data_IF_580004328502
#
_entry.id   IF_580004328502
#
_cell.length_a   1.000
_cell.length_b   1.000
_cell.length_c   1.000
_cell.angle_alpha   90.00
_cell.angle_beta   90.00
_cell.angle_gamma   90.00
#
_symmetry.space_group_name_H-M   'P 1'
#
loop_
_entity.id
_entity.type
_entity.pdbx_description
1 polymer ?
#
# COMPACT_ATOMS: atom_id res chain seq x y z
N UNK A 1 10.10 -17.84 -31.80
CA UNK A 1 10.32 -16.96 -31.80
C UNK A 1 9.45 -16.08 -32.84
N UNK A 2 9.05 -15.10 -32.41
CA UNK A 2 7.99 -14.25 -33.82
C UNK A 2 9.22 -13.52 -33.99
N UNK A 3 9.53 -12.63 -35.43
CA UNK A 3 9.93 -11.82 -36.15
C UNK A 3 9.70 -10.44 -35.65
N UNK A 4 10.46 -9.99 -35.81
CA UNK A 4 11.20 -8.75 -35.07
C UNK A 4 10.23 -7.66 -35.23
N UNK A 5 9.61 -7.20 -36.28
CA UNK A 5 8.51 -6.80 -36.89
C UNK A 5 6.86 -6.66 -36.32
N UNK A 6 6.69 -8.34 -35.99
CA UNK A 6 5.61 -8.33 -35.31
C UNK A 6 6.11 -7.75 -33.54
N UNK A 7 6.88 -8.73 -33.19
CA UNK A 7 7.19 -7.76 -31.59
C UNK A 7 6.99 -5.91 -31.41
N UNK A 8 7.62 -5.49 -32.62
CA UNK A 8 7.08 -4.07 -32.37
C UNK A 8 5.58 -3.55 -32.80
N UNK A 9 5.47 -4.36 -33.65
CA UNK A 9 3.64 -3.49 -33.66
C UNK A 9 2.72 -4.43 -32.96
N UNK A 10 3.16 -5.39 -31.61
CA UNK A 10 2.19 -5.89 -30.52
C UNK A 10 2.64 -4.76 -29.60
N UNK A 11 3.86 -4.43 -29.71
CA UNK A 11 4.25 -3.40 -28.49
C UNK A 11 3.72 -1.72 -28.46
N UNK A 12 3.15 -1.03 -29.72
CA UNK A 12 2.61 -0.50 -30.25
C UNK A 12 1.52 -0.29 -30.14
N UNK A 13 0.89 -1.47 -30.45
CA UNK A 13 -0.58 -1.58 -30.42
C UNK A 13 -0.94 -1.33 -28.46
N UNK A 14 -0.01 -2.56 -27.97
CA UNK A 14 -0.47 -2.27 -26.54
C UNK A 14 -0.18 -0.85 -26.21
N UNK A 15 0.84 -0.05 -26.44
CA UNK A 15 0.72 1.73 -26.01
C UNK A 15 -0.11 2.12 -26.14
N UNK A 16 -0.51 2.31 -27.73
CA UNK A 16 -1.87 2.34 -28.06
C UNK A 16 -2.88 2.62 -27.33
N UNK A 17 -2.97 1.16 -26.75
CA UNK A 17 -4.08 0.58 -26.26
C UNK A 17 -4.35 1.00 -24.79
N UNK A 18 -3.45 1.45 -24.13
CA UNK A 18 -3.14 1.96 -22.93
C UNK A 18 -3.68 3.17 -22.92
N UNK A 19 -2.70 4.36 -24.18
CA UNK A 19 -3.05 5.45 -24.36
C UNK A 19 -4.53 5.79 -24.66
N UNK A 20 -5.20 5.31 -25.40
CA UNK A 20 -7.08 5.03 -25.54
C UNK A 20 -7.61 4.72 -24.20
N UNK A 21 -7.08 4.30 -23.39
CA UNK A 21 -7.71 3.69 -21.91
C UNK A 21 -8.23 2.19 -22.11
N UNK A 22 -8.39 1.42 -23.91
CA UNK A 22 -9.01 -0.19 -23.88
C UNK A 22 -8.25 -0.82 -23.62
N UNK A 23 -7.99 -0.91 -22.00
CA UNK A 23 -7.26 -2.26 -20.74
C UNK A 23 -7.96 -3.36 -20.94
N UNK A 24 -8.40 -3.92 -21.89
CA UNK A 24 -9.01 -5.18 -22.46
C UNK A 24 -8.44 -5.52 -23.32
N UNK A 25 -8.43 -4.75 -24.68
CA UNK A 25 -6.74 -4.69 -26.10
C UNK A 25 -5.68 -5.02 -25.07
N UNK A 26 -5.01 -4.42 -23.86
CA UNK A 26 -3.81 -4.57 -23.33
C UNK A 26 -3.96 -6.18 -22.96
N UNK A 27 -4.60 -5.95 -22.15
CA UNK A 27 -4.66 -7.63 -21.16
C UNK A 27 -4.76 -8.35 -21.89
N UNK A 28 -5.59 -9.12 -23.31
CA UNK A 28 -5.37 -9.63 -24.47
C UNK A 28 -4.39 -9.72 -25.45
N UNK A 29 -4.18 -8.47 -25.43
CA UNK A 29 -2.43 -8.45 -26.21
C UNK A 29 -1.33 -9.15 -25.50
N UNK A 30 -1.56 -9.35 -24.56
CA UNK A 30 -0.18 -9.70 -23.55
C UNK A 30 -0.36 -11.00 -23.16
N UNK A 31 0.18 -12.27 -23.77
CA UNK A 31 0.07 -13.50 -23.45
C UNK A 31 -0.15 -13.70 -22.49
N UNK A 32 -0.49 -14.89 -21.61
CA UNK A 32 -0.49 -15.38 -20.56
C UNK A 32 1.56 -15.62 -20.24
N UNK A 33 1.71 -16.52 -20.86
CA UNK A 33 3.09 -16.71 -20.29
C UNK A 33 3.87 -15.78 -20.54
N UNK A 34 4.00 -14.38 -21.12
CA UNK A 34 4.46 -13.57 -21.02
C UNK A 34 5.81 -13.47 -19.90
N UNK A 35 7.09 -13.49 -20.44
CA UNK A 35 7.58 -13.45 -19.33
C UNK A 35 8.35 -11.97 -19.17
N UNK A 36 8.20 -10.85 -20.09
CA UNK A 36 8.33 -9.68 -20.16
C UNK A 36 8.43 -8.76 -18.81
N UNK A 37 8.73 -8.45 -18.03
CA UNK A 37 8.74 -7.60 -16.65
C UNK A 37 7.85 -6.03 -17.05
N UNK A 38 8.41 -5.35 -18.24
CA UNK A 38 7.84 -4.20 -18.27
C UNK A 38 6.58 -4.18 -18.99
N UNK A 39 6.03 -5.76 -20.04
CA UNK A 39 4.78 -5.89 -20.15
C UNK A 39 3.92 -6.17 -19.12
N UNK A 40 4.60 -7.10 -17.73
CA UNK A 40 3.89 -7.71 -16.84
C UNK A 40 3.33 -6.70 -16.29
N UNK A 41 3.99 -5.66 -15.91
CA UNK A 41 3.57 -3.97 -15.31
C UNK A 41 2.46 -3.82 -16.40
N UNK A 42 2.80 -3.43 -17.16
CA UNK A 42 1.70 -2.63 -18.07
C UNK A 42 0.38 -3.46 -18.29
N UNK A 43 0.16 -5.12 -18.22
CA UNK A 43 -1.25 -5.73 -17.55
C UNK A 43 -1.64 -5.84 -16.36
N UNK A 44 -0.50 -5.18 -15.27
CA UNK A 44 -1.24 -5.49 -13.80
C UNK A 44 -1.41 -3.88 -13.69
N UNK A 45 -1.52 -3.06 -14.88
CA UNK A 45 -2.31 -1.62 -14.59
C UNK A 45 -2.88 -1.73 -15.20
N UNK A 46 -3.45 -2.31 -16.01
CA UNK A 46 -4.44 -2.27 -17.23
C UNK A 46 -5.67 -2.81 -16.39
N UNK A 47 -5.31 -4.21 -15.62
CA UNK A 47 -5.83 -5.22 -14.61
C UNK A 47 -6.57 -4.25 -13.38
N UNK A 48 -5.76 -3.17 -13.19
CA UNK A 48 -5.94 -2.65 -11.54
C UNK A 48 -6.96 -1.63 -12.13
N UNK A 49 -6.81 -0.70 -13.24
CA UNK A 49 -7.73 0.27 -13.68
C UNK A 49 -9.28 -0.44 -14.07
N UNK A 50 -9.23 -1.78 -14.69
CA UNK A 50 -10.52 -2.10 -14.50
C UNK A 50 -11.02 -2.80 -13.22
N UNK A 51 -10.23 -2.41 -12.05
CA UNK A 51 -11.02 -3.02 -10.88
C UNK A 51 -10.95 -4.32 -10.55
N UNK A 52 -10.03 -5.32 -11.72
CA UNK A 52 -9.78 -6.49 -11.98
C UNK A 52 -8.73 -6.44 -10.72
N UNK A 53 -8.67 -6.71 -9.25
CA UNK A 53 -7.60 -7.13 -8.38
C UNK A 53 -7.10 -8.17 -8.30
N UNK A 54 -8.20 -9.57 -8.34
CA UNK A 54 -7.50 -10.52 -7.99
C UNK A 54 -6.61 -10.93 -8.97
N UNK A 55 -6.94 -10.61 -10.23
CA UNK A 55 -5.64 -11.40 -11.99
C UNK A 55 -4.90 -10.25 -11.08
N UNK A 56 -4.68 -9.04 -11.18
CA UNK A 56 -3.79 -8.18 -10.95
C UNK A 56 -2.71 -8.14 -10.15
N UNK A 57 -3.18 -9.08 -9.01
CA UNK A 57 -2.42 -9.75 -7.82
C UNK A 57 -1.27 -10.88 -8.37
N UNK A 58 -2.32 -11.34 -9.13
CA UNK A 58 -1.78 -13.10 -9.94
C UNK A 58 -0.55 -12.43 -10.67
N UNK A 59 -0.74 -11.42 -11.16
CA UNK A 59 0.39 -10.72 -12.05
C UNK A 59 1.58 -10.18 -11.06
N UNK A 60 1.50 -9.09 -10.39
CA UNK A 60 1.92 -8.57 -9.43
C UNK A 60 2.75 -9.61 -8.42
N UNK A 61 1.89 -10.52 -7.89
CA UNK A 61 3.14 -11.70 -7.49
C UNK A 61 3.93 -12.47 -8.46
N UNK A 62 3.77 -12.68 -9.89
CA UNK A 62 4.92 -13.23 -10.17
C UNK A 62 6.18 -11.96 -10.84
N UNK A 63 5.49 -11.23 -11.04
CA UNK A 63 6.97 -9.92 -10.90
C UNK A 63 7.37 -9.88 -9.34
N UNK A 64 7.08 -10.01 -8.18
CA UNK A 64 8.58 -9.70 -7.51
C UNK A 64 8.89 -11.44 -7.17
N UNK A 65 8.40 -12.39 -7.04
CA UNK A 65 9.39 -13.64 -7.82
C UNK A 65 10.52 -13.47 -8.69
N UNK A 66 10.00 -12.37 -9.20
CA UNK A 66 11.51 -12.24 -10.48
C UNK A 66 12.21 -11.68 -10.07
N UNK A 67 11.82 -10.07 -9.29
CA UNK A 67 12.98 -9.14 -8.68
C UNK A 67 11.83 -8.87 -7.13
N UNK A 68 12.45 -9.57 -6.44
CA UNK A 68 11.51 -8.69 -4.83
C UNK A 68 12.22 -7.54 -4.71
N UNK A 69 12.87 -6.62 -5.01
CA UNK A 69 13.24 -5.14 -4.72
C UNK A 69 13.01 -4.30 -5.18
N UNK A 70 11.86 -4.57 -6.06
CA UNK A 70 10.72 -3.31 -6.74
C UNK A 70 10.05 -2.55 -5.79
N UNK A 71 9.95 -1.96 -5.23
CA UNK A 71 9.10 -1.05 -4.10
C UNK A 71 7.60 -0.54 -5.42
N UNK A 72 8.07 -0.02 -6.53
CA UNK A 72 7.09 0.18 -7.33
C UNK A 72 5.98 -1.39 -7.54
N UNK A 73 6.54 -2.52 -7.66
CA UNK A 73 5.85 -3.34 -7.39
C UNK A 73 5.19 -3.73 -6.48
N UNK A 74 5.63 -3.65 -5.46
CA UNK A 74 5.51 -3.69 -3.97
C UNK A 74 4.17 -3.18 -3.62
N UNK A 75 4.35 -1.42 -3.76
CA UNK A 75 2.95 -0.51 -3.48
C UNK A 75 1.55 -1.11 -4.51
N UNK A 76 1.95 -1.34 -5.52
CA UNK A 76 1.35 -1.69 -6.79
C UNK A 76 0.18 -3.01 -6.13
N UNK A 77 0.86 -4.15 -5.27
CA UNK A 77 0.14 -5.36 -4.81
C UNK A 77 -0.48 -5.29 -3.28
N UNK A 78 0.46 -4.13 -2.83
CA UNK A 78 -0.08 -3.80 -1.24
C UNK A 78 -1.46 -2.63 -1.47
N UNK A 79 -1.54 -2.35 -2.83
CA UNK A 79 -2.67 -1.47 -2.82
C UNK A 79 -4.06 -2.37 -3.18
N UNK A 80 -3.44 -3.41 -4.48
CA UNK A 80 -3.93 -4.25 -4.54
C UNK A 80 -5.41 -5.23 -3.33
N UNK A 81 -3.67 -5.46 -2.54
CA UNK A 81 -4.62 -6.37 -1.58
C UNK A 81 -5.20 -5.69 -0.41
N UNK A 82 -5.14 -4.30 -0.40
CA UNK A 82 -5.96 -3.28 0.44
C UNK A 82 -7.62 -3.58 0.11
N UNK A 83 -7.29 -3.34 -1.39
CA UNK A 83 -8.67 -3.08 -2.25
C UNK A 83 -9.93 -4.38 -2.07
N UNK A 84 -9.27 -5.48 -1.95
CA UNK A 84 -9.52 -6.90 -1.87
C UNK A 84 -10.10 -7.07 -0.33
N UNK A 85 -9.27 -6.15 0.47
CA UNK A 85 -9.81 -6.32 1.78
C UNK A 85 -8.46 -6.99 2.60
N UNK A 86 -7.32 -7.65 2.31
CA UNK A 86 -6.39 -8.27 2.40
C UNK A 86 -5.65 -7.39 3.13
N UNK A 87 -5.76 -6.86 4.12
CA UNK A 87 -4.70 -5.81 4.43
C UNK A 87 -3.61 -6.27 5.35
N UNK A 88 -3.51 -7.43 5.91
CA UNK A 88 -2.67 -8.05 6.31
C UNK A 88 -1.40 -8.50 5.62
N UNK A 89 -1.91 -8.66 4.39
CA UNK A 89 -0.95 -9.04 2.89
C UNK A 89 -0.35 -7.24 2.83
N UNK A 90 -1.36 -6.25 2.32
CA UNK A 90 -0.76 -5.14 2.22
C UNK A 90 0.52 -4.71 3.21
N UNK A 91 0.25 -4.73 4.56
CA UNK A 91 1.27 -4.49 5.71
C UNK A 91 2.17 -5.35 5.46
N UNK A 92 2.55 -6.77 4.67
CA UNK A 92 3.40 -7.16 5.05
C UNK A 92 4.01 -6.67 3.63
N UNK A 93 3.77 -5.79 2.44
CA UNK A 93 4.20 -5.72 1.23
C UNK A 93 5.04 -4.15 1.59
N UNK A 94 4.38 -3.06 2.47
CA UNK A 94 4.86 -2.53 2.90
C UNK A 94 5.92 -2.19 4.02
N UNK A 95 6.04 -3.55 4.54
CA UNK A 95 6.98 -3.83 5.50
C UNK A 95 8.21 -4.23 4.51
N UNK A 96 8.32 -5.01 3.69
CA UNK A 96 8.77 -4.68 2.50
C UNK A 96 9.57 -3.62 1.87
N UNK A 97 8.68 -3.04 1.52
CA UNK A 97 9.53 -1.75 0.84
C UNK A 97 9.63 -0.77 2.07
N UNK A 98 9.53 -0.99 3.55
CA UNK A 98 10.00 0.20 4.31
C UNK A 98 11.66 -0.58 4.89
N UNK A 99 11.68 -2.00 4.42
CA UNK A 99 13.29 -2.21 4.44
C UNK A 99 14.46 -1.66 3.67
N UNK A 100 13.48 -1.82 2.28
CA UNK A 100 14.15 -1.24 1.00
C UNK A 100 14.66 0.30 1.28
N UNK A 101 13.84 0.84 1.85
CA UNK A 101 13.94 2.05 1.46
C UNK A 101 13.48 2.81 2.72
N UNK A 102 14.45 2.77 4.39
CA UNK A 102 14.21 3.10 5.47
C UNK A 102 13.68 4.53 5.73
N UNK A 103 14.22 5.35 4.90
CA UNK A 103 14.07 6.93 4.91
C UNK A 103 12.19 6.88 4.37
N UNK A 104 11.80 6.71 3.35
CA UNK A 104 10.54 6.92 2.70
C UNK A 104 9.70 6.83 3.86
N UNK A 105 9.42 7.59 4.60
CA UNK A 105 7.84 7.91 5.67
C UNK A 105 6.73 7.73 4.75
N UNK A 106 6.19 7.51 3.60
CA UNK A 106 5.16 7.03 3.05
C UNK A 106 5.46 5.71 3.08
N UNK A 107 6.51 4.78 3.97
CA UNK A 107 6.23 3.25 3.64
C UNK A 107 5.55 2.43 5.13
N UNK A 108 6.54 3.73 6.30
CA UNK A 108 5.88 3.50 7.32
C UNK A 108 4.58 4.14 7.64
N UNK A 109 3.84 4.52 7.06
CA UNK A 109 2.73 5.18 7.61
C UNK A 109 1.67 4.45 6.48
N UNK A 110 1.98 3.59 5.36
CA UNK A 110 1.26 2.94 4.66
C UNK A 110 0.81 1.69 5.40
N UNK A 111 2.53 1.21 6.02
CA UNK A 111 2.27 -0.35 6.64
C UNK A 111 1.80 -0.19 8.13
N UNK A 112 1.79 0.97 8.91
CA UNK A 112 0.92 1.15 10.00
C UNK A 112 -0.11 1.19 9.84
N UNK A 113 -1.00 1.98 8.70
CA UNK A 113 -2.04 1.99 8.41
C UNK A 113 -2.83 0.98 8.00
N UNK A 114 -2.02 -0.22 7.37
CA UNK A 114 -2.47 -1.45 7.18
C UNK A 114 -2.60 -2.07 8.12
N UNK A 115 -1.94 -2.16 8.91
CA UNK A 115 -2.23 -3.08 10.61
C UNK A 115 -2.95 -2.27 11.10
N UNK A 116 -3.13 -1.35 11.11
CA UNK A 116 -4.54 -0.94 12.11
C UNK A 116 -5.80 -1.57 11.05
N UNK A 117 -5.97 -1.37 9.68
CA UNK A 117 -6.81 -1.92 8.94
C UNK A 117 -6.85 -3.53 9.06
N UNK A 118 -5.98 -4.12 9.20
CA UNK A 118 -5.91 -5.45 9.47
C UNK A 118 -6.37 -5.46 11.38
N UNK A 119 -6.51 -5.12 12.00
CA UNK A 119 -6.85 -5.01 13.48
C UNK A 119 -5.66 -5.27 14.44
N UNK A 120 -4.29 -5.74 13.78
CA UNK A 120 -3.10 -5.95 14.25
C UNK A 120 -2.54 -5.28 15.30
N UNK A 121 -3.56 -4.73 16.50
CA UNK A 121 -3.04 -3.67 16.96
C UNK A 121 -2.23 -3.05 18.01
N UNK A 122 -1.27 -4.29 18.17
CA UNK A 122 -0.18 -5.10 19.13
C UNK A 122 1.37 -4.05 18.16
N UNK A 123 0.88 -5.00 16.83
CA UNK A 123 2.43 -4.42 16.04
C UNK A 123 2.39 -3.02 15.66
N UNK A 124 0.98 -2.60 15.05
CA UNK A 124 0.70 -0.66 15.07
C UNK A 124 1.50 -0.52 16.00
N UNK A 125 0.94 -0.37 17.42
CA UNK A 125 1.74 0.29 18.28
C UNK A 125 3.07 0.21 18.70
N UNK A 126 3.77 -1.16 18.64
CA UNK A 126 5.13 -1.37 18.50
C UNK A 126 5.64 -0.54 16.87
N UNK A 127 4.79 -0.80 15.91
CA UNK A 127 5.61 0.24 14.75
C UNK A 127 5.17 2.26 14.74
N UNK A 128 4.36 2.33 15.58
CA UNK A 128 4.43 3.75 16.11
C UNK A 128 5.20 4.42 17.10
N UNK A 129 5.91 3.10 17.75
CA UNK A 129 7.09 3.66 18.99
C UNK A 129 7.80 3.62 18.36
N UNK A 130 8.25 2.37 17.54
CA UNK A 130 9.76 3.07 16.40
C UNK A 130 9.62 3.77 15.46
N UNK A 131 8.74 4.71 15.43
CA UNK A 131 8.32 5.67 14.36
C UNK A 131 9.07 6.96 15.61
N UNK A 132 8.28 6.63 16.72
CA UNK A 132 8.19 8.14 17.79
C UNK A 132 9.84 8.13 17.81
N UNK A 133 10.54 6.92 18.86
CA UNK A 133 11.30 6.93 18.85
C UNK A 133 12.95 7.99 17.83
N UNK A 134 12.85 7.59 16.49
CA UNK A 134 13.08 8.55 15.91
C UNK A 134 12.38 10.20 15.30
N UNK A 135 11.48 10.44 15.23
CA UNK A 135 10.68 11.58 15.34
C UNK A 135 9.59 11.77 16.23
N UNK A 136 10.06 12.34 18.05
CA UNK A 136 9.41 12.81 18.13
C UNK A 136 8.22 13.37 18.87
N UNK A 137 8.05 14.05 17.74
CA UNK A 137 7.52 15.52 17.49
C UNK A 137 6.62 15.07 16.19
N UNK A 138 5.91 14.08 15.51
CA UNK A 138 5.14 13.61 15.02
C UNK A 138 3.61 13.50 15.31
N UNK A 139 3.43 14.26 15.04
CA UNK A 139 2.24 14.55 15.55
C UNK A 139 1.43 13.25 14.65
N UNK A 140 0.92 13.03 13.52
CA UNK A 140 0.52 11.88 13.05
C UNK A 140 0.99 10.40 13.46
N UNK A 141 2.25 10.01 13.80
CA UNK A 141 2.99 8.92 14.81
C UNK A 141 1.69 8.81 15.85
N UNK A 142 1.75 10.01 16.85
CA UNK A 142 0.78 9.65 18.21
C UNK A 142 -0.59 9.66 17.56
N UNK A 143 -0.92 10.15 16.83
CA UNK A 143 -2.40 10.09 16.13
C UNK A 143 -2.74 8.22 16.10
N UNK A 144 -1.64 7.77 15.13
CA UNK A 144 -2.05 6.20 14.73
C UNK A 144 -1.56 5.11 16.40
N UNK A 145 -0.62 5.72 17.49
CA UNK A 145 -0.08 5.51 18.04
C UNK A 145 -1.70 5.32 19.21
N UNK A 146 -2.55 6.11 19.20
CA UNK A 146 -3.86 6.54 19.97
C UNK A 146 -4.73 5.55 19.38
N UNK A 147 -5.29 5.21 17.78
CA UNK A 147 -5.77 4.34 17.08
C UNK A 147 -5.69 2.32 17.51
N UNK A 148 -4.23 2.54 17.60
CA UNK A 148 -3.49 1.40 18.09
C UNK A 148 -3.88 1.04 19.45
N UNK A 149 -3.77 2.00 20.32
CA UNK A 149 -4.16 1.83 21.98
C UNK A 149 -5.99 1.67 21.68
N UNK A 150 -6.59 2.04 20.92
CA UNK A 150 -8.23 2.27 20.74
C UNK A 150 -8.55 0.98 20.84
N UNK A 151 -7.66 0.18 19.71
CA UNK A 151 -8.35 -1.06 19.28
C UNK A 151 -7.69 -2.42 20.23
N UNK A 152 -6.70 -1.60 20.94
CA UNK A 152 -6.43 -2.04 22.62
C UNK A 152 -7.96 -2.35 23.19
N UNK A 153 -8.47 -1.54 23.28
CA UNK A 153 -9.09 -1.05 24.05
C UNK A 153 -8.60 -0.09 25.69
N UNK A 154 -7.52 0.39 25.32
CA UNK A 154 -6.60 1.22 26.33
C UNK A 154 -6.93 2.69 26.19
N UNK A 155 -8.24 2.75 26.61
CA UNK A 155 -8.79 4.45 26.48
C UNK A 155 -8.02 5.41 27.39
N UNK A 156 -7.22 5.02 28.55
CA UNK A 156 -6.33 6.04 28.85
C UNK A 156 -4.92 5.97 28.18
N UNK A 157 -4.45 5.17 27.63
CA UNK A 157 -3.19 5.21 26.42
C UNK A 157 -3.73 5.92 25.53
N UNK A 158 -4.55 5.56 24.73
CA UNK A 158 -5.25 6.49 23.73
C UNK A 158 -5.51 7.76 23.55
N UNK A 159 -6.28 8.11 25.19
CA UNK A 159 -6.18 9.59 25.22
C UNK A 159 -5.05 10.33 25.42
N UNK A 160 -4.23 9.69 26.37
CA UNK A 160 -3.06 10.95 25.89
C UNK A 160 -1.90 10.69 24.59
N UNK A 161 -2.50 9.43 23.82
CA UNK A 161 -1.44 9.44 22.37
C UNK A 161 -2.33 10.61 21.68
N UNK A 162 -3.19 10.79 21.82
CA UNK A 162 -4.34 12.02 20.82
C UNK A 162 -4.24 13.30 21.48
N UNK A 163 -4.13 13.52 22.78
CA UNK A 163 -3.60 14.45 23.39
C UNK A 163 -2.37 15.24 22.83
N UNK A 164 -1.15 14.61 22.98
CA UNK A 164 0.10 14.70 22.19
C UNK A 164 -0.16 15.09 20.74
N UNK A 165 -0.81 14.60 19.81
CA UNK A 165 -1.12 14.36 18.60
C UNK A 165 -2.19 15.79 18.66
N UNK A 166 -3.00 16.53 19.05
CA UNK A 166 -3.43 17.45 19.27
C UNK A 166 -2.99 18.33 19.62
N UNK A 167 -1.64 18.33 20.53
CA UNK A 167 -1.02 19.96 20.99
C UNK A 167 0.38 19.92 19.75
N UNK A 168 0.53 18.81 18.74
CA UNK A 168 1.64 18.97 18.25
C UNK A 168 0.97 19.89 16.62
N UNK A 169 -0.76 19.20 16.28
CA UNK A 169 -1.25 19.44 15.13
C UNK A 169 -2.78 19.68 15.78
N UNK A 170 -3.53 21.22 16.16
CA UNK A 170 -4.75 21.22 16.55
C UNK A 170 -5.84 21.28 15.33
N UNK A 171 -5.30 20.65 13.82
CA UNK A 171 -6.53 21.35 13.11
C UNK A 171 -6.64 20.04 12.52
N UNK A 172 -6.37 18.94 13.10
CA UNK A 172 -6.37 17.73 12.51
C UNK A 172 -7.75 17.14 13.47
N UNK A 173 -8.96 17.57 12.34
CA UNK A 173 -10.28 17.24 12.85
C UNK A 173 -10.69 15.96 12.95
N UNK A 174 -9.68 14.59 12.42
CA UNK A 174 -10.11 13.34 13.02
C UNK A 174 -9.38 13.22 14.31
N UNK A 175 -8.09 13.69 14.92
CA UNK A 175 -7.65 13.47 15.92
C UNK A 175 -8.79 13.94 17.26
N UNK A 176 -9.72 15.73 17.04
CA UNK A 176 -10.32 15.69 17.75
C UNK A 176 -11.63 14.84 17.91
N UNK A 177 -12.02 14.22 16.56
CA UNK A 177 -13.36 13.43 16.35
C UNK A 177 -12.99 12.30 17.32
N UNK A 178 -11.49 12.01 17.64
CA UNK A 178 -11.27 10.31 18.10
C UNK A 178 -11.13 10.89 20.28
N UNK A 179 -10.78 11.89 20.07
CA UNK A 179 -11.10 12.35 21.54
C UNK A 179 -12.11 12.49 22.29
N UNK A 180 -12.99 13.29 21.40
CA UNK A 180 -14.45 13.04 21.90
C UNK A 180 -15.02 11.63 21.52
N UNK A 181 -15.05 10.67 21.08
CA UNK A 181 -15.03 9.15 21.00
C UNK A 181 -14.86 8.57 22.30
N UNK A 182 -13.35 8.78 22.80
CA UNK A 182 -13.28 7.72 24.04
C UNK A 182 -14.31 7.71 25.22
N UNK A 183 -14.88 9.58 25.05
CA UNK A 183 -15.72 9.31 26.27
C UNK A 183 -17.28 9.09 26.08
N UNK A 184 -17.56 8.63 25.19
CA UNK A 184 -19.34 8.45 24.92
C UNK A 184 -19.02 6.51 24.75
#
# INVERSE_FOLDING_TARGET
MLPVSLFAQVNDGIRQAMDNYDYETVVTLIEPDCQDSLLLITKAQALKAMNRYPEAIGVLNSLILKDSTNTKVLIDLAECYKLTGNSRRAANCYQKAMNLQPENKFFRLQFIRSLLASEDYEEARTACHGWLERDSLSATGYKYLGQAYEGLQDAASAFISYNIAYRRDSLDAQTVARIAGIFN
#
